data_IF_815482563276
#
_entry.id   IF_815482563276
#
_cell.length_a   1.000
_cell.length_b   1.000
_cell.length_c   1.000
_cell.angle_alpha   90.00
_cell.angle_beta   90.00
_cell.angle_gamma   90.00
#
_symmetry.space_group_name_H-M   'P 1'
#
loop_
_entity.id
_entity.type
_entity.pdbx_description
1 polymer ?
#
# COMPACT_ATOMS: atom_id res chain seq x y z
N UNK A 1 0.76 10.17 -17.15
CA UNK A 1 -0.50 10.25 -16.91
C UNK A 1 -1.21 10.88 -15.42
N UNK A 2 -2.06 11.56 -15.28
CA UNK A 2 -2.46 12.16 -14.26
C UNK A 2 -3.31 11.43 -13.27
N UNK A 3 -3.66 11.24 -12.03
CA UNK A 3 -4.37 10.67 -11.38
C UNK A 3 -4.35 11.56 -9.82
N UNK A 4 -5.71 10.93 -9.52
CA UNK A 4 -5.54 11.74 -7.79
C UNK A 4 -6.00 10.45 -6.91
N UNK A 5 -5.43 10.14 -5.70
CA UNK A 5 -5.95 9.75 -4.69
C UNK A 5 -7.11 10.21 -3.67
N UNK A 6 -8.24 9.79 -3.74
CA UNK A 6 -9.33 10.35 -3.08
C UNK A 6 -9.31 10.33 -1.52
N UNK A 7 -9.60 11.60 -1.44
CA UNK A 7 -9.50 11.96 0.56
C UNK A 7 -11.11 10.80 1.14
N UNK A 8 -11.64 10.59 0.01
CA UNK A 8 -13.10 10.06 0.97
C UNK A 8 -13.19 8.92 -0.71
N UNK A 9 -13.94 7.55 -0.44
CA UNK A 9 -13.39 6.88 0.86
C UNK A 9 -12.28 7.13 1.16
N UNK A 10 -11.36 7.46 2.62
CA UNK A 10 -10.01 7.67 2.66
C UNK A 10 -9.23 6.44 2.58
N UNK A 11 -7.77 7.01 1.99
CA UNK A 11 -7.22 6.11 1.90
C UNK A 11 -6.24 5.00 2.86
N UNK A 12 -6.26 3.84 2.90
CA UNK A 12 -5.97 2.64 4.37
C UNK A 12 -4.64 2.11 4.30
N UNK A 13 -3.40 1.78 4.36
CA UNK A 13 -2.28 1.05 4.91
C UNK A 13 -2.73 0.62 5.92
N UNK A 14 -2.16 -0.65 5.55
CA UNK A 14 -1.97 -1.79 6.53
C UNK A 14 -0.10 -1.94 6.55
N UNK A 15 0.21 -2.33 7.72
CA UNK A 15 1.46 -2.52 7.12
C UNK A 15 1.73 -3.91 8.57
N UNK A 16 2.39 -4.60 7.61
CA UNK A 16 3.21 -5.63 8.78
C UNK A 16 4.53 -6.04 8.41
N UNK A 17 4.92 -5.97 9.42
CA UNK A 17 6.84 -6.58 9.61
C UNK A 17 6.57 -8.15 9.39
N UNK A 18 7.88 -8.05 8.57
CA UNK A 18 8.23 -9.65 7.79
C UNK A 18 9.24 -10.14 8.72
N UNK A 19 8.72 -11.31 9.62
CA UNK A 19 9.51 -11.71 10.52
C UNK A 19 11.15 -12.54 9.81
N UNK A 20 11.82 -12.01 10.67
CA UNK A 20 13.46 -12.53 9.70
C UNK A 20 13.60 -13.96 9.42
N UNK A 21 13.04 -15.09 10.18
CA UNK A 21 12.94 -16.18 9.68
C UNK A 21 11.85 -16.59 8.46
N UNK A 22 11.20 -15.41 8.01
CA UNK A 22 10.75 -15.86 6.67
C UNK A 22 10.41 -14.83 5.46
N UNK A 23 12.06 -13.65 5.68
CA UNK A 23 12.60 -12.70 4.71
C UNK A 23 12.74 -14.04 3.49
N UNK A 24 13.74 -14.76 3.37
CA UNK A 24 13.94 -15.61 2.37
C UNK A 24 13.30 -16.28 1.76
N UNK A 25 12.03 -16.88 2.31
CA UNK A 25 10.98 -17.41 1.47
C UNK A 25 9.84 -16.07 1.05
N UNK A 26 9.85 -15.19 1.53
CA UNK A 26 8.91 -13.71 1.23
C UNK A 26 9.99 -13.56 -0.09
N UNK A 27 11.27 -13.51 -0.41
CA UNK A 27 11.66 -13.12 -1.48
C UNK A 27 11.63 -13.88 -2.51
N UNK A 28 11.59 -15.40 -1.97
CA UNK A 28 11.68 -16.02 -3.31
C UNK A 28 10.39 -15.98 -3.80
N UNK A 29 9.02 -15.80 -3.05
CA UNK A 29 7.59 -15.70 -3.25
C UNK A 29 7.58 -13.94 -3.98
N UNK A 30 7.82 -13.14 -3.97
CA UNK A 30 7.95 -12.07 -4.04
C UNK A 30 8.88 -12.28 -6.35
N UNK A 31 9.44 -12.90 -6.20
CA UNK A 31 10.06 -12.86 -7.44
C UNK A 31 11.02 -11.66 -8.15
N UNK A 32 12.21 -11.34 -6.92
CA UNK A 32 12.68 -10.53 -7.62
C UNK A 32 13.32 -9.91 -8.47
N UNK A 33 12.95 -9.29 -9.36
CA UNK A 33 13.74 -9.05 -10.49
C UNK A 33 15.82 -8.70 -10.35
N UNK A 34 16.81 -9.42 -11.30
CA UNK A 34 18.00 -9.09 -10.84
C UNK A 34 18.30 -7.31 -10.21
N UNK A 35 19.35 -7.59 -9.82
CA UNK A 35 19.60 -6.48 -9.40
C UNK A 35 18.53 -5.45 -8.30
N UNK A 36 17.55 -6.14 -7.85
CA UNK A 36 16.20 -5.92 -6.38
C UNK A 36 16.72 -6.40 -5.90
N UNK A 37 17.00 -6.01 -4.51
CA UNK A 37 17.75 -7.04 -2.79
C UNK A 37 16.22 -6.19 -2.00
N UNK A 38 15.64 -7.27 -1.08
CA UNK A 38 14.87 -6.83 -0.12
C UNK A 38 15.35 -5.59 0.94
N UNK A 39 14.86 -4.43 1.09
CA UNK A 39 15.35 -3.29 1.94
C UNK A 39 14.65 -3.63 3.29
N UNK A 40 15.06 -2.39 4.36
CA UNK A 40 14.12 -2.23 5.35
C UNK A 40 13.99 -0.53 5.01
N UNK A 41 12.85 -0.17 5.64
CA UNK A 41 12.78 1.49 5.86
C UNK A 41 11.93 1.61 7.06
N UNK A 42 11.90 2.75 7.19
CA UNK A 42 11.50 3.41 8.71
C UNK A 42 10.16 4.41 8.31
N UNK A 43 8.64 3.24 8.30
CA UNK A 43 7.76 4.17 7.92
C UNK A 43 7.36 5.32 8.80
N UNK A 44 7.52 5.85 10.11
CA UNK A 44 7.40 7.09 10.52
C UNK A 44 8.98 7.80 11.49
N UNK A 45 8.07 9.00 11.24
CA UNK A 45 8.91 9.56 12.63
C UNK A 45 9.19 9.16 14.15
N UNK A 46 10.25 9.50 14.44
CA UNK A 46 10.59 8.77 15.73
C UNK A 46 10.89 7.30 15.52
N UNK A 47 10.52 6.68 14.90
CA UNK A 47 11.10 5.01 14.35
C UNK A 47 12.86 4.94 14.71
N UNK A 48 12.74 4.30 15.56
CA UNK A 48 14.02 4.31 16.37
C UNK A 48 14.81 2.87 15.39
N UNK A 49 14.40 2.04 14.65
CA UNK A 49 14.86 0.97 13.46
C UNK A 49 14.02 1.12 12.56
N UNK A 50 14.55 0.89 11.15
CA UNK A 50 14.19 0.34 9.98
C UNK A 50 14.07 -0.85 9.82
N UNK A 51 13.09 -1.82 9.02
CA UNK A 51 12.54 -2.86 9.49
C UNK A 51 11.34 -3.11 8.15
N UNK A 52 11.89 -4.84 7.86
CA UNK A 52 11.57 -5.09 6.40
C UNK A 52 9.58 -5.35 6.32
N UNK A 53 8.78 -4.61 5.48
CA UNK A 53 7.53 -4.42 5.62
C UNK A 53 6.96 -4.66 4.66
N UNK A 54 5.82 -5.21 4.65
CA UNK A 54 4.33 -5.70 3.85
C UNK A 54 3.14 -4.77 3.87
N UNK A 55 3.22 -4.10 3.04
CA UNK A 55 2.43 -3.07 3.26
C UNK A 55 0.99 -3.34 2.08
N UNK A 56 -0.35 -3.25 2.36
CA UNK A 56 -1.41 -3.25 1.42
C UNK A 56 -1.68 -1.80 1.76
N UNK A 57 -2.16 -1.31 0.74
CA UNK A 57 -2.99 -0.13 0.57
C UNK A 57 -4.21 -0.08 -0.22
N UNK A 58 -5.19 0.44 0.36
CA UNK A 58 -6.45 0.31 -0.70
C UNK A 58 -7.13 2.25 -0.54
N UNK A 59 -7.07 2.47 -1.65
CA UNK A 59 -7.36 3.98 -1.83
C UNK A 59 -8.36 4.07 -3.40
N UNK A 60 -9.51 4.95 -3.56
CA UNK A 60 -9.81 5.53 -4.53
C UNK A 60 -9.45 6.20 -5.56
N UNK A 61 -9.06 5.89 -6.73
CA UNK A 61 -8.49 6.79 -7.62
C UNK A 61 -9.54 7.73 -8.21
N UNK A 62 -9.08 8.61 -8.67
CA UNK A 62 -9.69 9.45 -9.72
C UNK A 62 -8.43 10.07 -11.07
N UNK A 63 -9.25 10.39 -12.34
CA UNK A 63 -8.56 10.58 -13.56
C UNK A 63 -8.54 9.56 -14.47
N UNK A 64 -7.19 9.50 -14.73
CA UNK A 64 -7.04 8.17 -15.90
C UNK A 64 -7.28 7.01 -15.69
N UNK A 65 -7.76 6.40 -14.30
CA UNK A 65 -7.97 5.07 -13.84
C UNK A 65 -9.13 5.87 -12.67
N UNK A 66 -10.38 5.51 -12.79
CA UNK A 66 -11.10 5.29 -11.67
C UNK A 66 -11.84 4.23 -11.10
N UNK A 67 -11.77 4.55 -9.56
CA UNK A 67 -12.38 3.50 -9.11
C UNK A 67 -11.97 2.67 -7.32
N UNK A 68 -12.02 1.52 -6.61
CA UNK A 68 -10.72 1.46 -5.88
C UNK A 68 -10.02 0.23 -6.84
N UNK A 69 -8.63 0.85 -5.86
CA UNK A 69 -7.15 0.15 -6.00
C UNK A 69 -7.04 -0.39 -4.68
N UNK A 70 -6.26 -1.84 -4.76
CA UNK A 70 -5.37 -2.79 -3.55
C UNK A 70 -4.44 -2.83 -4.63
N UNK A 71 -3.46 -2.64 -3.26
CA UNK A 71 -2.23 -2.91 -3.80
C UNK A 71 -1.09 -3.33 -2.53
N UNK A 72 -0.65 -4.88 -2.62
CA UNK A 72 0.41 -5.01 -2.05
C UNK A 72 1.76 -4.52 -2.37
N UNK A 73 2.59 -4.27 -1.39
CA UNK A 73 3.82 -4.05 -1.28
C UNK A 73 4.68 -4.06 -0.61
N UNK A 74 6.23 -3.93 -0.61
CA UNK A 74 7.32 -3.95 -0.18
C UNK A 74 8.30 -3.26 -0.28
N UNK A 75 9.29 -3.18 0.14
CA UNK A 75 10.67 -2.28 0.11
C UNK A 75 11.94 -2.50 -0.20
N UNK A 76 12.69 -2.23 -1.64
CA UNK A 76 13.84 -3.12 -2.07
C UNK A 76 14.77 -1.88 -2.44
N UNK A 77 15.97 -2.48 -2.17
CA UNK A 77 17.20 -1.50 -2.98
C UNK A 77 17.66 -1.93 -4.39
N UNK A 78 17.84 -0.91 -5.40
CA UNK A 78 18.13 -0.84 -6.59
C UNK A 78 20.22 -0.80 -6.63
N UNK A 79 20.52 -0.97 -5.42
CA UNK A 79 21.91 -0.05 -5.14
C UNK A 79 22.02 1.22 -5.19
N UNK A 80 21.63 1.69 -5.55
CA UNK A 80 21.50 3.46 -5.10
C UNK A 80 20.51 4.04 -4.28
N UNK A 81 19.19 3.44 -4.48
CA UNK A 81 18.02 4.15 -3.35
C UNK A 81 17.23 3.21 -3.34
N UNK A 82 16.43 3.38 -1.98
CA UNK A 82 14.88 2.57 -1.87
C UNK A 82 14.30 3.05 -2.81
N UNK A 83 13.49 1.81 -2.99
CA UNK A 83 11.98 1.71 -3.90
C UNK A 83 11.14 1.17 -3.53
N UNK A 84 9.67 1.21 -3.58
CA UNK A 84 8.94 0.47 -3.47
C UNK A 84 8.86 -0.16 -4.57
N UNK A 85 8.19 -1.46 -4.19
CA UNK A 85 8.25 -3.22 -5.11
C UNK A 85 6.82 -3.82 -4.61
N UNK A 86 5.92 -2.86 -6.45
CA UNK A 86 4.06 -3.80 -6.04
C UNK A 86 4.66 -5.34 -6.61
N UNK A 87 4.04 -6.06 -5.29
CA UNK A 87 3.84 -7.48 -5.34
C UNK A 87 2.80 -7.96 -6.23
N UNK A 88 1.35 -6.85 -6.21
CA UNK A 88 0.44 -7.68 -6.63
C UNK A 88 -0.88 -6.27 -6.24
N UNK A 89 -1.48 -6.07 -7.64
CA UNK A 89 -2.13 -4.64 -7.86
C UNK A 89 -3.81 -5.33 -8.32
N UNK A 90 -4.88 -4.64 -7.44
CA UNK A 90 -6.15 -5.17 -7.98
C UNK A 90 -6.49 -4.16 -8.04
N UNK A 91 -7.80 -3.95 -9.03
CA UNK A 91 -8.68 -2.68 -9.31
C UNK A 91 -10.01 -3.09 -9.48
N UNK A 92 -11.25 -2.60 -9.15
CA UNK A 92 -12.44 -2.21 -9.11
C UNK A 92 -12.99 -2.23 -10.29
N UNK A 93 -12.09 -1.88 -11.45
CA UNK A 93 -12.34 -1.33 -12.60
C UNK A 93 -11.17 -2.65 -13.53
N UNK A 94 -11.81 -2.22 -14.71
CA UNK A 94 -10.58 -3.07 -15.73
C UNK A 94 -9.53 -1.62 -16.10
N UNK A 95 -8.32 -2.17 -15.92
CA UNK A 95 -6.96 -1.84 -15.30
C UNK A 95 -5.87 -2.06 -16.43
N UNK A 96 -5.30 -1.38 -17.00
CA UNK A 96 -3.66 -1.70 -17.34
C UNK A 96 -2.46 -1.55 -16.21
N UNK A 97 -1.52 -2.43 -16.18
CA UNK A 97 -0.60 -2.35 -15.18
C UNK A 97 0.58 -3.26 -16.30
N UNK A 98 1.87 -3.26 -15.73
CA UNK A 98 3.26 -3.81 -16.47
C UNK A 98 3.41 -5.03 -16.96
N UNK A 99 2.69 -5.87 -14.99
CA UNK A 99 2.84 -7.37 -15.51
C UNK A 99 1.29 -7.81 -15.97
N UNK A 100 0.75 -7.27 -16.11
CA UNK A 100 -0.57 -8.16 -16.59
C UNK A 100 -1.35 -7.35 -17.76
N UNK A 101 -0.79 -6.39 -18.05
CA UNK A 101 -1.23 -5.46 -19.54
C UNK A 101 -2.92 -5.40 -19.30
N UNK A 102 -3.67 -6.27 -19.05
CA UNK A 102 -5.24 -6.06 -19.19
C UNK A 102 -5.61 -6.56 -18.06
N UNK A 103 -5.89 -6.09 -17.17
CA UNK A 103 -6.51 -6.91 -15.96
C UNK A 103 -8.43 -6.40 -15.60
N UNK A 104 -8.84 -7.98 -15.54
CA UNK A 104 -10.54 -7.56 -16.12
C UNK A 104 -10.78 -7.14 -14.10
N UNK A 105 -11.87 -6.26 -14.11
CA UNK A 105 -12.25 -5.98 -12.74
C UNK A 105 -12.09 -7.06 -11.22
N UNK A 106 -12.12 -6.51 -9.87
CA UNK A 106 -11.64 -7.50 -9.22
C UNK A 106 -12.80 -7.26 -8.07
N UNK A 107 -13.37 -7.96 -7.55
CA UNK A 107 -14.42 -7.03 -6.10
C UNK A 107 -13.35 -6.78 -4.92
N UNK A 108 -14.17 -5.58 -5.35
CA UNK A 108 -13.24 -4.87 -3.93
C UNK A 108 -14.06 -3.70 -3.65
N UNK A 109 -14.42 -3.82 -1.96
CA UNK A 109 -15.53 -2.79 -1.24
C UNK A 109 -14.89 -1.87 -0.35
N UNK A 110 -14.69 -0.74 0.25
CA UNK A 110 -14.11 0.11 0.52
C UNK A 110 -15.13 0.63 1.30
N UNK A 111 -15.57 1.04 2.37
CA UNK A 111 -16.49 2.17 2.96
C UNK A 111 -16.29 2.84 4.13
N UNK A 112 -16.62 3.80 4.36
CA UNK A 112 -16.45 4.75 5.65
C UNK A 112 -17.75 4.95 5.72
N UNK A 113 -18.49 4.98 7.26
CA UNK A 113 -19.94 4.86 7.36
C UNK A 113 -20.35 5.12 9.15
N UNK A 114 -21.46 5.18 9.12
CA UNK A 114 -21.88 5.04 10.74
C UNK A 114 -22.29 3.95 11.26
N UNK A 115 -21.31 3.15 12.16
CA UNK A 115 -22.20 2.08 12.37
C UNK A 115 -22.24 2.41 14.29
N UNK A 116 -23.87 2.04 14.69
CA UNK A 116 -23.72 1.69 16.20
C UNK A 116 -23.22 3.12 16.85
N UNK A 117 -23.36 4.07 16.06
CA UNK A 117 -22.46 5.53 16.57
C UNK A 117 -21.20 6.27 16.38
N UNK A 118 -19.95 4.85 15.46
CA UNK A 118 -18.96 4.93 15.51
C UNK A 118 -18.68 5.49 14.31
N UNK A 119 -17.71 5.66 13.46
CA UNK A 119 -17.04 6.07 11.86
C UNK A 119 -16.78 4.68 12.01
N UNK A 120 -17.32 3.18 11.08
CA UNK A 120 -16.06 2.50 10.95
C UNK A 120 -15.58 2.49 9.62
N UNK A 121 -14.74 2.05 9.48
CA UNK A 121 -14.04 1.77 7.71
C UNK A 121 -14.28 -0.23 7.94
N UNK A 122 -14.74 -0.52 6.68
CA UNK A 122 -14.69 -1.48 6.34
C UNK A 122 -14.26 -1.86 4.83
N UNK A 123 -13.52 -3.17 4.59
CA UNK A 123 -12.73 -3.17 3.77
C UNK A 123 -12.64 -4.45 3.16
N UNK A 124 -13.07 -4.61 1.94
CA UNK A 124 -12.79 -6.28 1.36
C UNK A 124 -12.54 -6.33 -0.01
N UNK A 125 -11.42 -7.55 -0.51
CA UNK A 125 -11.15 -7.95 -1.37
C UNK A 125 -10.74 -9.12 -1.67
N UNK A 126 -11.70 -9.51 -2.72
CA UNK A 126 -11.81 -10.77 -3.14
C UNK A 126 -12.90 -11.28 -2.88
N UNK A 127 -12.71 -12.80 -2.57
CA UNK A 127 -13.96 -13.70 -2.16
C UNK A 127 -13.70 -15.41 -2.04
N UNK A 128 -13.98 -15.62 -0.79
CA UNK A 128 -13.77 -17.25 -0.45
C UNK A 128 -12.63 -17.38 0.35
N UNK A 129 -11.18 -18.25 0.36
CA UNK A 129 -10.90 -18.52 1.23
C UNK A 129 -9.52 -17.55 0.96
N UNK A 130 -9.15 -17.28 0.02
CA UNK A 130 -8.32 -16.36 -0.24
C UNK A 130 -8.65 -14.62 -0.14
N UNK A 131 -9.33 -13.94 0.46
CA UNK A 131 -10.08 -12.68 0.38
C UNK A 131 -9.34 -12.08 1.70
N UNK A 132 -9.34 -11.18 1.65
CA UNK A 132 -8.67 -10.42 2.66
C UNK A 132 -10.12 -8.85 2.92
N UNK A 133 -10.05 -9.17 4.39
CA UNK A 133 -11.48 -8.44 4.96
C UNK A 133 -10.87 -7.85 6.34
N UNK A 134 -10.83 -6.47 6.35
CA UNK A 134 -10.77 -5.60 7.82
C UNK A 134 -11.70 -4.63 7.84
N UNK A 135 -12.05 -4.71 9.24
CA UNK A 135 -12.85 -3.59 9.59
C UNK A 135 -12.22 -2.78 11.36
N UNK A 136 -12.45 -1.38 11.51
CA UNK A 136 -12.72 -0.68 12.50
C UNK A 136 -13.25 0.29 12.81
N UNK A 137 -13.37 0.83 13.88
CA UNK A 137 -13.43 2.15 14.11
C UNK A 137 -12.48 3.30 13.86
N UNK A 138 -12.96 4.33 13.12
CA UNK A 138 -12.02 5.35 12.77
C UNK A 138 -11.83 6.16 14.15
N UNK A 139 -10.73 6.54 14.72
CA UNK A 139 -10.29 7.36 15.81
C UNK A 139 -10.91 8.80 15.27
N UNK A 140 -10.83 9.45 16.20
CA UNK A 140 -10.95 11.15 16.25
C UNK A 140 -10.23 11.40 15.77
N UNK A 141 -9.23 12.04 14.98
CA UNK A 141 -8.43 12.90 13.93
C UNK A 141 -7.96 14.07 15.23
N UNK A 142 -6.60 13.62 15.74
CA UNK A 142 -6.07 14.81 16.76
C UNK A 142 -4.29 13.98 17.02
N UNK A 143 -3.46 14.93 18.08
CA UNK A 143 -2.12 14.62 18.01
C UNK A 143 -2.25 13.60 18.76
N UNK A 144 -2.99 12.89 19.30
CA UNK A 144 -2.39 11.88 20.02
C UNK A 144 -2.98 10.19 18.52
N UNK A 145 -3.64 10.41 17.80
CA UNK A 145 -3.63 9.36 16.79
C UNK A 145 -2.59 9.86 15.09
N UNK A 146 -2.41 11.48 15.27
CA UNK A 146 -1.62 11.72 14.21
C UNK A 146 -0.07 11.30 14.08
N UNK A 147 0.01 10.85 13.45
CA UNK A 147 1.42 10.10 12.55
C UNK A 147 2.04 10.65 11.57
N UNK A 148 3.10 11.55 11.30
CA UNK A 148 4.08 11.68 10.16
C UNK A 148 4.48 10.53 9.58
N UNK A 149 4.84 9.95 8.23
CA UNK A 149 5.53 9.19 7.62
C UNK A 149 6.51 10.00 7.08
N UNK A 150 7.54 9.38 7.41
CA UNK A 150 9.69 9.93 7.05
C UNK A 150 9.19 10.08 5.69
N UNK A 151 10.61 11.20 5.31
CA UNK A 151 10.64 11.28 4.06
C UNK A 151 11.47 10.09 3.46
N UNK A 152 11.29 9.37 3.80
CA UNK A 152 12.35 7.75 3.53
C UNK A 152 10.93 6.80 2.36
N UNK A 153 10.66 6.89 3.59
CA UNK A 153 9.03 5.91 3.17
C UNK A 153 8.47 6.50 1.66
N UNK A 154 8.07 7.78 2.17
CA UNK A 154 7.80 8.64 1.03
C UNK A 154 8.22 8.90 -0.49
N UNK A 155 10.09 9.32 0.03
CA UNK A 155 10.89 9.10 -1.28
C UNK A 155 10.84 7.88 -1.85
N UNK A 156 10.65 6.30 -1.20
CA UNK A 156 10.40 5.33 -1.74
C UNK A 156 9.53 4.93 -2.83
N UNK A 157 8.27 5.79 -2.72
CA UNK A 157 7.17 5.77 -3.98
C UNK A 157 7.84 6.36 -5.43
N UNK A 158 9.18 7.52 -5.56
CA UNK A 158 9.53 8.00 -6.13
C UNK A 158 9.75 7.05 -7.76
N UNK A 159 9.93 5.90 -7.54
CA UNK A 159 10.52 5.25 -8.68
C UNK A 159 9.86 3.52 -7.79
N UNK A 160 8.78 2.69 -8.31
CA UNK A 160 8.23 2.14 -7.82
C UNK A 160 8.22 1.00 -9.42
N UNK A 161 8.64 -0.38 -8.14
CA UNK A 161 9.42 -1.83 -9.36
C UNK A 161 7.85 -2.64 -9.20
N UNK A 162 8.18 -3.06 -10.61
CA UNK A 162 6.76 -4.18 -10.84
C UNK A 162 7.99 -5.57 -10.59
N UNK A 163 6.89 -6.26 -10.44
CA UNK A 163 7.35 -7.91 -10.86
C UNK A 163 8.35 -8.51 -11.75
N UNK A 164 8.13 -7.63 -12.68
CA UNK A 164 8.74 -8.11 -14.13
C UNK A 164 9.75 -7.25 -14.45
N UNK A 165 10.20 -6.25 -13.30
CA UNK A 165 11.84 -4.90 -13.52
C UNK A 165 10.86 -4.18 -14.18
N UNK A 166 9.93 -3.70 -14.74
CA UNK A 166 8.97 -2.31 -15.08
C UNK A 166 9.52 -1.61 -13.84
N UNK A 167 9.78 -0.11 -13.60
CA UNK A 167 9.94 0.57 -13.32
C UNK A 167 8.53 1.92 -13.53
N UNK A 168 7.66 2.29 -13.07
CA UNK A 168 6.79 3.70 -12.96
C UNK A 168 7.69 4.86 -11.98
N UNK A 169 7.99 5.45 -12.45
CA UNK A 169 8.11 7.37 -11.83
C UNK A 169 7.21 7.74 -11.48
N UNK A 170 7.02 8.62 -10.03
CA UNK A 170 6.11 8.98 -9.79
C UNK A 170 6.64 10.52 -9.15
N UNK A 171 5.29 11.53 -9.24
CA UNK A 171 5.45 12.58 -8.97
C UNK A 171 4.33 13.01 -8.15
N UNK A 172 4.61 13.19 -6.55
CA UNK A 172 3.31 13.79 -5.82
C UNK A 172 3.22 14.94 -5.23
N UNK A 173 2.32 15.29 -4.94
CA UNK A 173 2.08 16.66 -4.69
C UNK A 173 2.25 16.37 -3.03
N UNK A 174 2.85 18.17 -2.23
CA UNK A 174 3.19 17.72 -0.72
C UNK A 174 1.94 17.08 -0.01
N UNK A 175 0.58 17.19 -0.04
CA UNK A 175 -0.02 16.35 0.41
C UNK A 175 0.54 14.51 1.22
N UNK A 176 1.26 14.23 0.09
CA UNK A 176 1.14 12.86 0.69
C UNK A 176 2.18 13.27 2.29
N UNK A 177 3.19 14.17 2.60
CA UNK A 177 3.66 14.53 3.77
C UNK A 177 2.62 14.91 4.64
N UNK A 178 1.73 15.25 4.52
CA UNK A 178 0.65 15.02 5.61
C UNK A 178 0.47 14.53 6.85
N UNK A 179 0.25 14.16 7.98
CA UNK A 179 -0.01 13.50 8.91
C UNK A 179 -1.11 12.62 8.75
N UNK A 180 -0.98 11.15 9.05
CA UNK A 180 -1.75 10.34 8.90
C UNK A 180 -2.68 9.98 10.22
N UNK A 181 -4.05 9.13 9.99
CA UNK A 181 -4.18 9.11 11.75
C UNK A 181 -3.87 7.33 11.61
N UNK A 182 -3.25 7.36 12.92
CA UNK A 182 -2.91 5.87 13.23
C UNK A 182 -4.28 5.51 13.91
N UNK A 183 -4.26 4.05 13.56
CA UNK A 183 -5.26 3.38 14.59
C UNK A 183 -4.32 2.37 15.23
N UNK A 184 -4.83 1.80 16.26
CA UNK A 184 -4.67 0.89 17.55
C UNK A 184 -4.75 -0.25 16.82
N UNK A 185 -3.71 -0.92 16.48
CA UNK A 185 -3.92 -2.66 15.58
C UNK A 185 -4.35 -3.83 16.31
N UNK A 186 -4.62 -3.59 18.02
CA UNK A 186 -5.32 -4.45 18.60
C UNK A 186 -6.93 -4.11 18.55
N UNK A 187 -7.52 -3.20 17.82
CA UNK A 187 -8.77 -2.93 17.74
C UNK A 187 -8.85 -2.97 15.90
N UNK A 188 -8.12 -3.28 15.13
CA UNK A 188 -8.26 -3.80 13.90
C UNK A 188 -8.58 -5.17 13.93
N UNK A 189 -10.47 -5.63 13.58
CA UNK A 189 -10.92 -6.62 12.62
C UNK A 189 -9.66 -7.31 11.63
N UNK A 190 -8.85 -8.12 11.41
CA UNK A 190 -7.95 -8.56 9.91
C UNK A 190 -8.65 -10.00 9.78
N UNK A 191 -9.14 -10.44 8.63
CA UNK A 191 -8.92 -11.92 8.19
C UNK A 191 -7.92 -11.64 6.82
N UNK A 192 -6.67 -12.21 6.49
CA UNK A 192 -5.70 -12.38 5.37
C UNK A 192 -6.05 -13.54 4.76
N UNK A 193 -6.76 -14.06 3.91
CA UNK A 193 -6.31 -14.81 2.87
C UNK A 193 -5.17 -14.81 1.76
N UNK A 194 -5.07 -13.72 1.75
CA UNK A 194 -4.00 -13.52 0.58
C UNK A 194 -2.65 -14.64 0.99
N UNK A 195 -1.57 -14.57 -0.45
CA UNK A 195 -0.85 -15.53 -0.40
C UNK A 195 0.41 -15.19 0.37
N UNK A 196 0.13 -13.46 0.51
CA UNK A 196 1.17 -12.51 1.37
C UNK A 196 0.97 -12.72 2.96
N UNK A 197 -0.14 -13.51 3.14
CA UNK A 197 -0.39 -13.25 4.56
C UNK A 197 0.38 -14.48 5.46
N UNK A 198 1.01 -15.52 4.52
CA UNK A 198 1.99 -16.56 4.77
C UNK A 198 3.06 -16.28 5.58
N UNK A 199 3.57 -14.90 5.18
CA UNK A 199 4.70 -14.49 5.70
C UNK A 199 4.88 -12.94 6.47
N UNK A 200 3.73 -12.75 7.32
CA UNK A 200 3.34 -11.66 8.25
C UNK A 200 2.62 -12.70 9.05
N UNK A 201 2.77 -11.52 10.42
CA UNK A 201 1.44 -11.78 11.59
C UNK A 201 0.03 -11.44 10.99
N UNK A 202 -0.74 -12.38 11.80
CA UNK A 202 -2.22 -12.82 12.04
C UNK A 202 -3.10 -11.06 11.93
N UNK A 203 -2.13 -9.90 12.74
CA UNK A 203 -2.85 -8.47 13.19
C UNK A 203 -1.67 -7.53 12.23
N UNK A 204 -1.51 -6.39 11.61
CA UNK A 204 -0.88 -5.54 11.38
C UNK A 204 -0.23 -4.70 12.39
N UNK A 205 0.96 -4.71 12.27
CA UNK A 205 1.74 -3.70 13.56
C UNK A 205 1.57 -2.51 13.08
N UNK A 206 0.71 -1.64 12.00
CA UNK A 206 0.83 -0.74 12.39
C UNK A 206 -0.60 -0.26 10.82
N UNK A 207 -1.80 0.49 11.75
CA UNK A 207 -3.00 0.88 10.65
C UNK A 207 -2.49 2.12 10.39
N UNK A 208 -2.86 2.94 8.94
CA UNK A 208 -2.77 4.40 8.70
C UNK A 208 -3.93 4.59 7.85
N UNK A 209 -4.65 6.35 7.94
CA UNK A 209 -5.53 6.11 7.43
C UNK A 209 -4.98 7.64 6.83
N UNK A 210 -5.34 8.01 5.83
CA UNK A 210 -5.11 8.89 4.97
C UNK A 210 -6.31 9.88 4.57
N UNK A 211 -6.10 10.83 4.84
CA UNK A 211 -8.02 11.61 4.61
C UNK A 211 -7.68 12.98 3.38
N UNK A 212 -6.42 13.63 3.04
CA UNK A 212 -6.07 14.37 2.51
C UNK A 212 -6.18 14.15 1.20
N UNK A 213 -6.27 13.15 0.25
CA UNK A 213 -5.93 12.50 -0.70
C UNK A 213 -4.55 13.24 -1.32
N UNK A 214 -4.18 12.83 -2.71
CA UNK A 214 -2.63 13.07 -3.20
C UNK A 214 -3.11 13.02 -4.62
N UNK A 215 -2.49 14.25 -5.14
CA UNK A 215 -2.47 14.45 -6.59
C UNK A 215 -1.28 13.72 -6.82
N UNK A 216 -1.21 12.90 -7.98
CA UNK A 216 -0.13 12.04 -8.85
C UNK A 216 -0.34 12.42 -10.45
N UNK A 217 1.20 12.48 -10.90
CA UNK A 217 1.87 12.43 -12.13
C UNK A 217 2.51 10.72 -12.23
N UNK A 218 2.29 10.12 -12.83
CA UNK A 218 2.78 9.00 -13.43
C UNK A 218 3.60 8.80 -14.46
N UNK A 219 5.08 8.88 -14.49
CA UNK A 219 5.37 8.55 -15.98
C UNK A 219 5.83 6.63 -15.83
N UNK A 220 4.91 6.49 -16.72
CA UNK A 220 5.01 4.75 -16.53
C UNK A 220 5.97 4.34 -17.37
N UNK A 221 6.46 2.84 -16.97
CA UNK A 221 7.40 2.03 -17.61
C UNK A 221 8.67 3.35 -18.01
N UNK A 222 9.15 4.13 -17.27
CA UNK A 222 10.13 4.86 -17.36
C UNK A 222 11.45 4.06 -17.35
N UNK A 223 12.12 3.34 -16.92
CA UNK A 223 13.20 2.60 -17.12
C UNK A 223 13.23 1.70 -18.43
N UNK A 224 11.95 1.82 -19.10
CA UNK A 224 12.56 1.09 -20.47
C UNK A 224 12.57 1.94 -21.69
N UNK A 225 13.12 2.07 -22.51
CA UNK A 225 14.02 2.79 -23.49
C UNK A 225 13.32 2.47 -25.12
N UNK A 226 12.88 3.22 -25.75
CA UNK A 226 12.43 3.49 -26.90
C UNK A 226 11.02 3.00 -27.39
N UNK A 227 9.89 3.05 -26.13
CA UNK A 227 8.53 3.21 -26.18
C UNK A 227 7.85 4.12 -26.89
#
# INVERSE_FOLDING_TARGET
>A
MQSSVQGSPAAVNWHWKIPADKLAAFGAAAHLPAGLTLSTVRLQDGDAVADHWLTLNVHADTGASSGLRAEWSTYVTDGVGLRKFVLESRAGYRSLDPVNLFSDPYPIAHTVGPVAGDTVVATSIGSGPTAFSSSFALPEAGPSTEVVATREWVGSSDLRYWRNGVADREFYESSVLDPKTSVDPAAVSVTDGSVWSAFVGATPDRVWVDRSGTDTVTNPWFNLKGL
#
